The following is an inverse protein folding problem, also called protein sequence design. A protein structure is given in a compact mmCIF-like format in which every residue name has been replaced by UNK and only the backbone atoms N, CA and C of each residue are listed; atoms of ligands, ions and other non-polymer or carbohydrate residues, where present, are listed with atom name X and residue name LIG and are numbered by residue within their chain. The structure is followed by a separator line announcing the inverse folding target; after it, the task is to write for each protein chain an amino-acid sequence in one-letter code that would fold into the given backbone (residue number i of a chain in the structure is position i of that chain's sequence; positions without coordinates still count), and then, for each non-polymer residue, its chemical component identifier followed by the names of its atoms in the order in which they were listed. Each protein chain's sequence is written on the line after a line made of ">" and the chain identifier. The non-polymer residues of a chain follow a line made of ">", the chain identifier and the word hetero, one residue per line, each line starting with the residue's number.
data_IF_377085759922
#
_entry.id   IF_377085759922
#
_cell.length_a   1.000
_cell.length_b   1.000
_cell.length_c   1.000
_cell.angle_alpha   90.00
_cell.angle_beta   90.00
_cell.angle_gamma   90.00
#
_symmetry.space_group_name_H-M   'P 1'
#
loop_
_entity.id
_entity.type
_entity.pdbx_description
1 polymer ?
#
# COMPACT_ATOMS: atom_id res chain seq x y z
N UNK A 1 -1.28 -11.34 13.59
CA UNK A 1 -0.75 -10.16 14.14
C UNK A 1 -2.15 -9.07 13.49
N UNK A 2 -2.66 -8.51 14.80
CA UNK A 2 -3.42 -7.53 14.21
C UNK A 2 -3.09 -5.66 14.35
N UNK A 3 -3.25 -4.83 13.21
CA UNK A 3 -2.82 -3.72 13.99
C UNK A 3 -3.33 -2.69 14.60
N UNK A 4 -2.74 -2.50 15.77
CA UNK A 4 -3.38 -1.60 16.71
C UNK A 4 -4.23 -0.28 16.60
N UNK A 5 -3.28 -0.02 15.50
CA UNK A 5 -3.93 1.03 15.04
C UNK A 5 -4.84 1.26 14.13
N UNK A 6 -5.26 0.32 13.18
CA UNK A 6 -6.15 0.83 12.83
C UNK A 6 -7.41 -0.46 12.73
N UNK A 7 -7.14 -1.07 13.21
CA UNK A 7 -7.95 -2.40 13.51
C UNK A 7 -8.06 -3.85 12.35
N UNK A 8 -6.96 -3.73 11.46
CA UNK A 8 -6.84 -4.49 10.29
C UNK A 8 -6.15 -6.00 11.14
N UNK A 9 -6.86 -6.82 11.14
CA UNK A 9 -6.45 -8.33 11.69
C UNK A 9 -6.40 -9.20 10.03
N UNK A 10 -5.04 -9.74 10.25
CA UNK A 10 -4.23 -10.27 9.04
C UNK A 10 -4.94 -12.02 9.18
N UNK A 11 -5.83 -12.16 10.45
CA UNK A 11 -6.18 -13.57 10.16
C UNK A 11 -7.63 -13.70 9.72
N UNK A 12 -8.58 -12.62 9.74
CA UNK A 12 -9.84 -12.29 9.54
C UNK A 12 -10.19 -11.70 8.41
N UNK A 13 -9.10 -11.27 7.40
CA UNK A 13 -9.13 -11.06 5.96
C UNK A 13 -9.04 -12.90 5.39
N UNK A 14 -9.99 -13.09 4.82
CA UNK A 14 -10.04 -14.07 3.92
C UNK A 14 -9.22 -13.75 2.66
N UNK A 15 -8.54 -14.62 1.94
CA UNK A 15 -7.35 -14.35 0.72
C UNK A 15 -8.27 -13.93 -0.42
N UNK A 16 -9.62 -14.52 -0.52
CA UNK A 16 -10.55 -14.28 -1.70
C UNK A 16 -10.90 -12.87 -1.56
N UNK A 17 -11.20 -12.05 -0.41
CA UNK A 17 -11.62 -10.79 -0.46
C UNK A 17 -10.35 -9.98 -0.80
N UNK A 18 -9.08 -10.21 -0.59
CA UNK A 18 -8.22 -9.15 -0.92
C UNK A 18 -8.00 -8.32 -2.01
N UNK A 19 -8.21 -9.21 -3.25
CA UNK A 19 -7.98 -8.32 -4.88
C UNK A 19 -9.08 -7.35 -4.86
N UNK A 20 -10.69 -7.90 -4.25
CA UNK A 20 -11.97 -6.85 -4.24
C UNK A 20 -11.61 -5.63 -3.42
N UNK A 21 -10.69 -5.88 -2.39
CA UNK A 21 -10.66 -4.93 -1.33
C UNK A 21 -9.47 -4.07 -1.81
N UNK A 22 -8.33 -4.42 -2.50
CA UNK A 22 -7.13 -3.70 -2.83
C UNK A 22 -7.94 -2.79 -4.28
N UNK A 23 -9.12 -3.47 -5.51
CA UNK A 23 -9.43 -2.71 -6.39
C UNK A 23 -10.21 -1.43 -5.43
N UNK A 24 -11.11 -1.62 -4.34
CA UNK A 24 -11.50 -0.43 -3.72
C UNK A 24 -10.83 0.59 -3.28
N UNK A 25 -9.45 0.67 -2.93
CA UNK A 25 -8.52 1.66 -2.38
C UNK A 25 -8.57 2.64 -3.43
N UNK A 26 -8.70 2.56 -4.91
CA UNK A 26 -9.08 3.93 -5.73
C UNK A 26 -9.68 4.59 -5.23
N UNK A 27 -11.27 4.02 -4.89
CA UNK A 27 -12.64 4.62 -4.52
C UNK A 27 -12.21 5.66 -3.11
N UNK A 28 -11.78 5.00 -2.08
CA UNK A 28 -11.48 4.99 -1.06
C UNK A 28 -10.60 6.61 -1.42
N UNK A 29 -9.48 6.47 -1.79
CA UNK A 29 -8.21 7.58 -1.62
C UNK A 29 -9.25 9.18 -2.39
N UNK A 30 -10.11 8.65 -3.76
CA UNK A 30 -10.51 9.70 -4.86
C UNK A 30 -11.81 10.27 -4.07
N UNK A 31 -12.28 9.83 -2.88
CA UNK A 31 -13.33 10.41 -1.91
C UNK A 31 -13.01 11.37 -1.16
N UNK A 32 -11.77 11.26 -0.52
CA UNK A 32 -10.50 11.99 0.52
C UNK A 32 -10.03 12.71 -0.69
N UNK A 33 -9.50 12.58 -1.59
CA UNK A 33 -8.17 13.53 -2.35
C UNK A 33 -9.52 14.42 -3.07
N UNK A 34 -10.68 13.88 -3.49
CA UNK A 34 -12.13 14.93 -4.22
C UNK A 34 -12.41 16.03 -2.79
N UNK A 35 -12.08 16.05 -2.02
CA UNK A 35 -12.21 16.68 -0.60
C UNK A 35 -11.61 17.93 -0.32
N UNK A 36 -10.77 18.10 -1.18
CA UNK A 36 -9.55 18.66 -1.01
C UNK A 36 -9.28 19.68 -1.75
N UNK A 37 -9.17 20.95 -1.55
CA UNK A 37 -8.16 21.77 -2.99
C UNK A 37 -6.62 21.30 -3.30
N UNK A 38 -6.51 21.58 -4.53
CA UNK A 38 -5.34 21.35 -4.81
C UNK A 38 -4.32 21.58 -4.25
N UNK A 39 -4.08 22.43 -3.73
CA UNK A 39 -2.99 23.19 -2.83
C UNK A 39 -2.80 22.18 -1.25
N UNK A 40 -3.78 22.47 -0.94
CA UNK A 40 -4.36 21.76 0.48
C UNK A 40 -4.00 20.08 0.34
N UNK A 41 -3.95 19.23 -0.60
CA UNK A 41 -3.68 18.03 -0.94
C UNK A 41 -1.83 17.67 -0.67
N UNK A 42 -1.37 18.59 -0.87
CA UNK A 42 0.68 18.73 -1.17
C UNK A 42 0.97 19.08 0.42
N UNK A 43 -0.49 19.50 1.41
CA UNK A 43 0.25 20.60 2.46
C UNK A 43 0.61 19.64 3.19
N UNK A 44 1.71 19.55 4.52
CA UNK A 44 1.86 19.08 5.39
C UNK A 44 1.15 19.42 6.61
N UNK A 45 0.72 18.42 7.67
CA UNK A 45 0.11 19.50 8.40
C UNK A 45 1.30 19.63 9.43
N UNK A 46 2.38 18.71 9.62
CA UNK A 46 3.18 19.07 10.34
C UNK A 46 4.62 18.54 10.14
N UNK A 47 5.73 19.46 9.96
CA UNK A 47 6.90 18.44 9.24
C UNK A 47 7.16 17.45 9.14
N UNK A 48 6.94 16.36 10.01
CA UNK A 48 7.27 15.11 10.34
C UNK A 48 5.92 13.98 9.57
N UNK A 49 4.77 14.98 9.53
CA UNK A 49 3.62 14.00 9.05
C UNK A 49 3.40 14.06 7.63
N UNK A 50 3.64 13.28 6.86
CA UNK A 50 3.19 13.42 5.44
C UNK A 50 2.05 14.24 5.42
N UNK A 51 1.68 14.76 4.06
CA UNK A 51 0.58 15.00 3.33
C UNK A 51 -0.05 13.78 2.70
N UNK A 52 -1.42 14.58 2.47
CA UNK A 52 -2.58 13.55 1.72
C UNK A 52 -1.86 12.77 0.14
N UNK A 53 -1.49 13.91 -0.57
CA UNK A 53 -0.54 13.28 -1.47
C UNK A 53 0.36 12.51 -1.42
N UNK A 54 1.06 12.45 -0.85
CA UNK A 54 2.14 11.87 0.05
C UNK A 54 2.40 10.20 0.20
N UNK A 55 0.89 10.30 1.22
CA UNK A 55 0.16 8.91 1.73
C UNK A 55 -0.09 8.17 0.33
N UNK A 56 -0.52 8.68 -0.61
CA UNK A 56 -1.14 8.10 -1.74
C UNK A 56 -0.25 8.18 -2.44
N UNK A 57 0.73 8.58 -2.99
CA UNK A 57 2.44 8.39 -3.67
C UNK A 57 2.43 7.09 -3.26
N UNK A 58 2.75 6.87 -2.04
CA UNK A 58 3.56 6.13 -1.02
C UNK A 58 2.58 4.57 -1.51
N UNK A 59 1.08 4.95 -1.30
CA UNK A 59 -0.03 3.60 -1.28
C UNK A 59 0.62 2.77 -2.71
N UNK A 60 0.44 3.73 -3.97
CA UNK A 60 0.71 3.27 -4.86
C UNK A 60 1.66 2.46 -5.32
N UNK A 61 3.12 2.88 -4.26
CA UNK A 61 4.63 2.73 -4.51
C UNK A 61 4.51 1.04 -4.09
N UNK A 62 3.84 1.08 -2.95
CA UNK A 62 3.71 0.06 -2.13
C UNK A 62 3.27 -1.24 -2.87
N UNK A 63 1.48 -1.21 -3.61
CA UNK A 63 1.51 -2.42 -4.08
C UNK A 63 2.34 -2.52 -5.48
N UNK A 64 2.89 -1.50 -6.04
CA UNK A 64 3.93 -2.12 -7.03
C UNK A 64 4.99 -2.96 -6.49
N UNK A 65 5.62 -2.47 -5.33
CA UNK A 65 6.51 -3.02 -4.67
C UNK A 65 6.04 -4.74 -3.99
N UNK A 66 5.01 -4.43 -3.53
CA UNK A 66 4.15 -5.68 -3.18
C UNK A 66 4.08 -6.67 -4.42
N UNK A 67 3.77 -6.38 -5.26
CA UNK A 67 3.43 -7.09 -6.40
C UNK A 67 4.88 -7.67 -7.16
N UNK A 68 5.65 -6.31 -7.07
CA UNK A 68 7.02 -8.16 -7.84
C UNK A 68 7.56 -8.78 -6.87
N UNK A 69 7.33 -8.40 -5.60
CA UNK A 69 7.84 -9.18 -4.36
C UNK A 69 7.02 -10.64 -4.25
N UNK A 70 5.82 -10.23 -5.01
CA UNK A 70 4.93 -11.64 -5.24
C UNK A 70 5.71 -12.57 -6.15
N UNK A 71 6.19 -11.80 -7.28
CA UNK A 71 6.52 -12.46 -8.38
C UNK A 71 7.53 -12.95 -8.59
N UNK A 72 8.64 -12.22 -7.69
CA UNK A 72 9.56 -13.18 -7.44
C UNK A 72 9.80 -14.46 -6.84
N UNK A 73 8.96 -14.53 -5.59
CA UNK A 73 8.86 -15.55 -4.92
C UNK A 73 8.10 -16.56 -5.96
N UNK A 74 7.78 -16.80 -6.66
CA UNK A 74 7.29 -17.77 -7.65
C UNK A 74 8.33 -18.05 -8.91
N UNK A 75 9.18 -17.79 -8.64
CA UNK A 75 10.41 -18.07 -9.68
C UNK A 75 11.61 -18.56 -8.82
N UNK A 76 12.03 -17.96 -7.48
CA UNK A 76 12.71 -17.89 -6.69
C UNK A 76 12.74 -18.80 -5.52
N UNK A 77 13.70 -19.12 -4.36
CA UNK A 77 13.01 -20.06 -3.23
C UNK A 77 13.75 -19.41 -2.61
N UNK A 78 12.40 -18.62 -1.45
CA UNK A 78 12.73 -18.35 -0.22
C UNK A 78 13.59 -16.88 -0.13
N UNK A 79 13.29 -16.15 -1.42
CA UNK A 79 14.08 -14.89 -1.81
C UNK A 79 13.91 -13.57 -0.44
N UNK A 80 15.05 -13.35 -0.45
CA UNK A 80 15.27 -11.98 0.67
C UNK A 80 14.86 -11.09 0.03
N UNK A 81 13.86 -10.32 0.54
CA UNK A 81 13.69 -9.01 -0.66
C UNK A 81 14.03 -7.99 0.26
N UNK A 82 14.62 -6.70 -0.54
CA UNK A 82 14.93 -5.58 -0.25
C UNK A 82 13.87 -4.66 0.74
N UNK A 83 14.28 -3.43 0.89
CA UNK A 83 13.50 -2.87 2.05
C UNK A 83 12.84 -1.65 1.14
N UNK A 84 12.14 -1.02 0.76
CA UNK A 84 10.68 -0.11 0.61
C UNK A 84 11.46 1.37 0.49
N UNK A 85 12.72 1.46 1.43
CA UNK A 85 13.04 2.55 2.28
C UNK A 85 12.36 4.00 1.90
N UNK A 86 11.24 4.02 2.51
CA UNK A 86 10.01 4.78 2.10
C UNK A 86 9.80 6.11 2.43
N UNK A 87 10.85 6.36 3.34
CA UNK A 87 11.09 8.02 3.67
C UNK A 87 11.92 9.10 2.57
N UNK A 88 12.59 8.00 2.43
CA UNK A 88 13.87 8.40 1.83
C UNK A 88 13.20 8.78 0.39
N UNK A 89 12.53 7.72 -0.14
CA UNK A 89 11.38 7.37 -1.72
C UNK A 89 10.94 8.36 -1.68
N UNK A 90 10.03 9.45 -0.79
CA UNK A 90 9.02 10.35 -0.68
C UNK A 90 9.99 11.64 -1.10
N UNK A 91 11.30 11.89 -1.00
CA UNK A 91 12.29 12.94 -1.70
C UNK A 91 12.71 12.80 -2.84
N UNK A 92 13.44 11.41 -2.94
CA UNK A 92 13.62 11.05 -4.23
C UNK A 92 12.83 10.70 -5.53
N UNK A 93 11.62 10.75 -5.39
CA UNK A 93 10.51 10.19 -6.10
C UNK A 93 9.57 11.49 -6.45
N UNK A 94 9.86 12.16 -5.54
CA UNK A 94 9.39 13.54 -5.97
C UNK A 94 7.85 13.60 -5.80
N UNK A 95 7.30 12.88 -4.95
CA UNK A 95 6.45 12.95 -4.48
C UNK A 95 5.17 14.10 -4.20
N UNK A 96 5.68 15.18 -3.73
CA UNK A 96 5.45 16.52 -3.87
C UNK A 96 5.36 17.18 -5.38
N UNK A 97 5.92 16.93 -6.30
CA UNK A 97 5.37 17.20 -7.57
C UNK A 97 4.74 16.56 -8.35
N UNK A 98 4.22 15.21 -8.02
CA UNK A 98 2.97 14.81 -8.43
C UNK A 98 1.56 15.48 -8.49
N UNK A 99 0.79 15.73 -9.73
CA UNK A 99 -0.73 16.07 -10.19
C UNK A 99 -1.43 15.11 -8.97
N UNK A 100 -2.31 15.31 -7.94
CA UNK A 100 -3.28 14.34 -7.21
C UNK A 100 -4.16 13.68 -8.50
N UNK A 101 -4.64 14.04 -9.49
CA UNK A 101 -5.36 12.99 -10.19
C UNK A 101 -4.86 12.10 -10.86
N UNK A 102 -3.25 11.99 -11.32
CA UNK A 102 -2.70 10.88 -11.81
C UNK A 102 -2.13 9.98 -10.87
N UNK A 103 -1.83 10.52 -9.72
CA UNK A 103 -1.54 9.89 -8.84
C UNK A 103 -2.76 8.44 -8.47
N UNK A 104 -4.29 9.14 -8.33
CA UNK A 104 -5.38 7.91 -8.11
C UNK A 104 -4.93 7.59 -8.99
N UNK A 105 -5.14 7.39 -10.68
CA UNK A 105 -5.10 6.78 -11.54
C UNK A 105 -3.92 5.83 -11.69
N UNK A 106 -3.00 6.29 -11.09
CA UNK A 106 -1.52 5.44 -11.09
C UNK A 106 -1.86 4.48 -9.57
N UNK A 107 -2.63 5.17 -8.69
CA UNK A 107 -2.85 3.97 -7.72
C UNK A 107 -3.78 3.21 -7.90
N UNK A 108 -5.08 3.50 -8.81
CA UNK A 108 -5.63 2.79 -9.27
C UNK A 108 -5.17 1.50 -9.92
N UNK A 109 -4.25 1.99 -11.22
CA UNK A 109 -3.45 0.71 -11.78
C UNK A 109 -2.63 -0.14 -11.12
N UNK A 110 -2.10 0.42 -10.12
CA UNK A 110 -1.35 -0.84 -9.16
C UNK A 110 -1.60 -1.52 -8.43
N UNK A 111 -3.20 -0.55 -7.98
CA UNK A 111 -4.12 -1.53 -7.15
C UNK A 111 -4.57 -2.49 -8.15
N UNK A 112 -5.08 -2.68 -9.29
CA UNK A 112 -5.66 -3.76 -10.28
C UNK A 112 -4.03 -4.70 -10.44
N UNK A 113 -2.92 -4.24 -10.64
CA UNK A 113 -1.80 -4.92 -10.90
C UNK A 113 -1.60 -6.10 -9.79
N UNK A 114 -1.81 -4.95 -8.54
CA UNK A 114 -1.45 -6.05 -7.30
C UNK A 114 -2.58 -7.52 -7.33
N UNK A 115 -3.60 -6.77 -7.48
CA UNK A 115 -5.05 -7.60 -7.18
C UNK A 115 -4.63 -8.82 -8.13
N UNK A 116 -4.61 -8.84 -9.61
CA UNK A 116 -4.69 -9.54 -10.40
C UNK A 116 -3.27 -10.94 -10.53
N UNK A 117 -1.87 -10.53 -9.83
CA UNK A 117 -1.17 -10.86 -9.59
C UNK A 117 -1.38 -11.57 -8.48
N UNK A 118 -2.27 -11.29 -7.18
CA UNK A 118 -2.56 -12.05 -6.32
C UNK A 118 -3.35 -13.59 -6.48
N UNK A 119 -4.11 -12.53 -7.45
CA UNK A 119 -6.00 -13.88 -7.96
C UNK A 119 -4.78 -14.73 -8.62
N UNK A 120 -3.80 -14.53 -9.12
CA UNK A 120 -3.08 -15.92 -10.21
C UNK A 120 -2.42 -16.52 -9.41
N UNK A 121 -1.66 -16.09 -8.20
CA UNK A 121 -1.42 -17.33 -7.23
C UNK A 121 -1.44 -18.73 -7.02
N UNK A 122 -3.05 -18.29 -6.99
CA UNK A 122 -3.98 -19.23 -6.09
C UNK A 122 -3.57 -19.83 -4.90
N UNK A 123 -3.97 -21.11 -4.01
CA UNK A 123 -4.00 -21.82 -3.21
C UNK A 123 -2.24 -21.66 -2.77
N UNK A 124 -1.84 -22.79 -4.38
CA UNK A 124 -0.39 -23.68 -4.08
C UNK A 124 0.53 -21.67 -4.12
N UNK A 125 0.38 -21.21 -5.12
CA UNK A 125 1.26 -19.96 -5.01
C UNK A 125 1.45 -19.10 -3.74
N UNK A 126 0.02 -18.72 -3.46
CA UNK A 126 0.14 -17.94 -1.71
C UNK A 126 0.52 -18.56 -0.65
N UNK A 127 1.08 -20.51 -0.67
CA UNK A 127 2.13 -20.67 0.19
C UNK A 127 3.48 -20.35 0.09
N UNK A 128 4.36 -20.28 -1.21
CA UNK A 128 5.42 -19.60 -1.60
C UNK A 128 5.83 -18.83 -0.34
N UNK A 129 6.90 -18.46 -0.01
CA UNK A 129 7.69 -18.12 0.91
C UNK A 129 8.55 -17.18 0.71
N UNK A 130 8.96 -15.68 1.21
CA UNK A 130 9.84 -15.12 1.19
C UNK A 130 10.47 -14.31 2.70
N UNK A 131 11.41 -13.84 2.49
CA UNK A 131 11.93 -13.15 3.81
C UNK A 131 11.82 -11.61 3.27
N UNK A 132 10.63 -11.55 4.40
CA UNK A 132 10.11 -9.86 4.37
C UNK A 132 11.33 -9.50 5.27
N UNK A 133 12.07 -7.86 5.28
CA UNK A 133 12.87 -7.19 5.57
C UNK A 133 12.46 -6.29 6.71
N UNK A 134 10.91 -6.27 7.07
CA UNK A 134 10.35 -4.92 8.08
C UNK A 134 9.19 -6.02 8.82
N UNK A 135 9.40 -5.41 9.57
CA UNK A 135 10.44 -5.02 11.07
C UNK A 135 11.67 -5.73 11.35
N UNK A 136 12.20 -6.95 11.21
CA UNK A 136 12.75 -7.54 11.23
C UNK A 136 12.79 -8.59 9.97
N UNK A 137 13.73 -9.10 9.28
CA UNK A 137 13.62 -10.04 8.55
C UNK A 137 13.58 -11.45 8.59
N UNK A 138 12.03 -11.65 8.10
CA UNK A 138 11.38 -13.11 9.01
C UNK A 138 10.79 -13.41 7.80
N UNK A 139 10.47 -14.84 7.75
CA UNK A 139 9.84 -15.42 6.43
C UNK A 139 8.42 -15.21 6.63
N UNK A 140 7.52 -15.14 5.41
CA UNK A 140 6.27 -14.95 5.14
C UNK A 140 5.74 -15.43 4.06
N UNK A 141 4.85 -15.78 4.06
CA UNK A 141 4.05 -16.50 3.32
C UNK A 141 3.32 -15.10 1.80
N UNK A 142 3.45 -15.55 0.77
CA UNK A 142 2.80 -14.88 0.07
C UNK A 142 0.91 -14.66 0.53
N UNK A 143 0.67 -15.24 0.91
CA UNK A 143 -0.92 -15.03 1.48
C UNK A 143 -1.03 -13.83 2.43
N UNK A 144 0.07 -13.93 3.29
CA UNK A 144 0.42 -12.36 4.03
C UNK A 144 0.67 -11.80 3.10
N UNK A 145 1.40 -11.69 2.33
CA UNK A 145 2.02 -10.39 1.69
C UNK A 145 0.90 -10.11 0.76
N UNK A 146 0.14 -10.48 0.57
CA UNK A 146 -1.11 -9.76 -0.16
C UNK A 146 -1.97 -9.08 0.72
N UNK A 147 -1.89 -9.53 2.08
CA UNK A 147 -3.20 -9.05 3.13
C UNK A 147 -2.18 -8.11 3.59
N UNK A 148 -0.82 -7.88 3.71
CA UNK A 148 -0.08 -6.75 4.12
C UNK A 148 -0.14 -5.55 3.12
N UNK A 149 -0.15 -6.01 1.38
CA UNK A 149 -0.55 -4.92 0.43
C UNK A 149 -1.67 -4.19 1.06
N UNK A 150 -2.88 -4.95 1.10
CA UNK A 150 -3.97 -4.58 1.20
C UNK A 150 -4.22 -3.11 2.79
N UNK A 151 -3.26 -4.57 3.58
CA UNK A 151 -3.27 -3.15 5.15
C UNK A 151 -2.52 -2.27 5.38
N UNK A 152 -1.61 -1.76 4.18
CA UNK A 152 -0.97 -0.93 4.16
C UNK A 152 -2.02 0.65 3.39
N UNK A 153 -2.59 0.12 2.47
CA UNK A 153 -3.76 0.46 1.77
C UNK A 153 -4.69 1.23 2.73
N UNK A 154 -5.37 0.44 3.39
CA UNK A 154 -6.00 0.85 3.84
C UNK A 154 -6.05 1.60 5.54
N UNK A 155 -4.71 1.42 6.09
CA UNK A 155 -3.99 1.67 7.31
C UNK A 155 -3.55 3.22 6.61
N UNK A 156 -3.33 3.40 5.55
CA UNK A 156 -2.85 4.93 5.68
C UNK A 156 -4.01 5.63 4.67
N UNK A 157 -4.78 5.55 4.02
CA UNK A 157 -6.29 5.71 4.33
C UNK A 157 -6.77 6.48 5.37
N UNK A 158 -6.42 5.84 6.17
CA UNK A 158 -7.37 5.91 7.72
C UNK A 158 -6.09 6.98 7.74
N UNK A 159 -4.90 7.09 7.90
CA UNK A 159 -3.56 8.55 8.20
C UNK A 159 -4.05 9.50 7.03
N UNK A 160 -4.66 9.33 6.01
CA UNK A 160 -5.75 10.22 5.10
C UNK A 160 -6.51 11.14 5.63
N UNK A 161 -7.45 10.48 6.07
CA UNK A 161 -8.72 10.75 6.90
C UNK A 161 -7.61 11.74 8.13
N UNK A 162 -7.11 11.56 9.40
CA UNK A 162 -6.20 11.76 10.37
C UNK A 162 -6.00 13.20 9.66
N UNK A 163 -5.15 13.27 8.57
CA UNK A 163 -4.47 14.93 8.25
C UNK A 163 -5.62 15.46 7.56
N UNK A 164 -6.74 15.46 7.07
CA UNK A 164 -7.44 15.95 6.73
C UNK A 164 -8.70 16.16 8.02
N UNK A 165 -8.67 15.80 8.81
CA UNK A 165 -9.46 15.90 10.29
C UNK A 165 -8.41 17.04 10.97
N UNK A 166 -7.51 16.78 10.75
CA UNK A 166 -6.03 18.38 11.50
C UNK A 166 -6.21 19.50 10.60
N UNK A 167 -6.63 19.53 9.21
CA UNK A 167 -6.77 20.71 8.58
C UNK A 167 -7.61 21.46 8.89
N UNK A 168 -9.00 20.63 8.95
CA UNK A 168 -10.32 21.15 8.87
C UNK A 168 -10.32 22.38 10.24
#
# INVERSE_FOLDING_TARGET
>A
VDCAECGFSYQLVQPDAVPGRLRALRSGYSEELSSVGTVAVSRRPEPSVWSVLEYACHVRDVLLVQRERMIVAQVEDVPAVARMHRDERVSLARYDAHAAPVVLDQLGMAAELCAVTFEALGAPGRARRLVYPWPEATERDLGWVGRHALHEGEHHLMDVRRVLAAMA
#
